data_IF_222968446791
#
_entry.id   IF_222968446791
#
_cell.length_a   1.000
_cell.length_b   1.000
_cell.length_c   1.000
_cell.angle_alpha   90.00
_cell.angle_beta   90.00
_cell.angle_gamma   90.00
#
_symmetry.space_group_name_H-M   'P 1'
#
loop_
_entity.id
_entity.type
_entity.pdbx_description
1 polymer ?
#
# COMPACT_ATOMS: atom_id res chain seq x y z
N UNK A 1 0.74 -16.22 2.63
CA UNK A 1 -0.22 -16.51 3.72
C UNK A 1 0.23 -17.70 4.80
N UNK A 2 0.39 -18.89 4.57
CA UNK A 2 1.22 -19.88 5.34
C UNK A 2 2.36 -19.50 6.61
N UNK A 3 3.03 -18.32 6.23
CA UNK A 3 3.84 -17.87 7.89
C UNK A 3 3.11 -16.46 8.62
N UNK A 4 2.13 -16.27 7.81
CA UNK A 4 1.66 -14.65 8.34
C UNK A 4 0.24 -15.19 9.26
N UNK A 5 0.10 -16.44 9.36
CA UNK A 5 -1.35 -16.73 10.50
C UNK A 5 -1.46 -15.86 11.79
N UNK A 6 -0.10 -15.66 12.53
CA UNK A 6 -0.29 -14.54 13.56
C UNK A 6 -0.51 -13.04 13.74
N UNK A 7 -1.18 -12.73 12.10
CA UNK A 7 -0.21 -11.28 12.05
C UNK A 7 -2.16 -11.12 11.39
N UNK A 8 -2.45 -9.58 11.15
CA UNK A 8 -3.76 -9.18 10.52
C UNK A 8 -2.66 -8.45 9.48
N UNK A 9 -2.16 -9.63 8.42
CA UNK A 9 -1.52 -9.14 6.97
C UNK A 9 -1.76 -9.28 5.49
N UNK A 10 -1.53 -8.25 5.19
CA UNK A 10 -1.70 -8.40 3.60
C UNK A 10 -0.57 -8.37 2.61
N UNK A 11 -0.44 -8.84 1.43
CA UNK A 11 0.42 -8.64 0.58
C UNK A 11 -0.04 -8.51 -0.66
N UNK A 12 0.89 -6.99 -0.49
CA UNK A 12 0.52 -6.62 -2.39
C UNK A 12 1.43 -6.31 -3.30
N UNK A 13 0.96 -7.21 -4.57
CA UNK A 13 2.17 -7.71 -5.62
C UNK A 13 2.17 -6.42 -6.68
N UNK A 14 3.29 -5.59 -6.84
CA UNK A 14 3.66 -4.23 -7.19
C UNK A 14 4.00 -4.47 -8.88
N UNK A 15 4.06 -5.76 -9.28
CA UNK A 15 5.39 -6.10 -10.20
C UNK A 15 4.67 -5.03 -11.66
N UNK A 16 3.18 -5.25 -11.94
CA UNK A 16 2.89 -4.77 -12.84
C UNK A 16 2.33 -2.87 -12.92
N UNK A 17 2.59 -2.67 -11.51
CA UNK A 17 1.92 -0.86 -11.55
C UNK A 17 4.01 -0.26 -11.14
N UNK A 18 5.19 -0.95 -10.38
CA UNK A 18 5.94 -0.08 -9.93
C UNK A 18 6.71 0.54 -10.82
N UNK A 19 6.17 -0.09 -12.27
CA UNK A 19 7.27 1.32 -13.52
C UNK A 19 6.58 0.72 -14.79
N UNK A 20 6.79 1.95 -15.82
CA UNK A 20 6.42 1.93 -16.73
C UNK A 20 7.43 1.16 -18.04
N UNK A 21 7.30 0.85 -18.44
CA UNK A 21 8.62 0.60 -20.24
C UNK A 21 7.67 1.64 -21.30
N UNK A 22 8.74 1.65 -22.50
CA UNK A 22 8.42 2.23 -24.01
C UNK A 22 9.07 3.43 -23.52
N UNK A 23 8.75 4.55 -24.06
CA UNK A 23 9.05 5.86 -24.23
C UNK A 23 8.80 6.57 -22.78
N UNK A 24 7.55 6.00 -21.97
CA UNK A 24 7.71 6.30 -20.68
C UNK A 24 8.22 5.56 -19.23
N UNK A 25 9.22 5.22 -19.40
CA UNK A 25 10.33 4.73 -18.58
C UNK A 25 10.50 5.48 -17.67
N UNK A 26 9.96 4.81 -16.29
CA UNK A 26 10.34 5.06 -15.29
C UNK A 26 9.86 4.50 -13.93
N UNK A 27 10.77 4.79 -12.82
CA UNK A 27 9.51 4.45 -11.73
C UNK A 27 7.96 5.37 -11.56
N UNK A 28 7.10 4.77 -11.27
CA UNK A 28 5.53 5.58 -10.93
C UNK A 28 5.78 5.77 -9.56
N UNK A 29 6.55 5.45 -8.52
CA UNK A 29 5.83 5.88 -6.92
C UNK A 29 5.02 4.86 -6.79
N UNK A 30 4.25 4.14 -7.56
CA UNK A 30 3.03 3.38 -6.51
C UNK A 30 4.00 1.86 -5.72
N UNK A 31 2.70 1.60 -4.47
CA UNK A 31 1.80 2.45 -3.89
C UNK A 31 1.96 3.25 -2.88
N UNK A 32 2.92 4.12 -3.08
CA UNK A 32 2.82 5.25 -2.13
C UNK A 32 1.49 6.07 -1.57
N UNK A 33 1.18 6.21 -2.11
CA UNK A 33 0.05 6.95 -2.13
C UNK A 33 -1.38 5.93 -1.34
N UNK A 34 -1.19 4.87 -1.65
CA UNK A 34 -2.40 4.32 -1.47
C UNK A 34 -1.58 3.60 0.14
N UNK A 35 -0.25 3.49 0.23
CA UNK A 35 -0.28 3.14 1.92
C UNK A 35 -0.09 4.57 2.55
N UNK A 36 -0.13 5.62 2.11
CA UNK A 36 -0.04 6.83 3.21
C UNK A 36 -1.55 6.98 3.52
N UNK A 37 -2.35 7.03 2.45
CA UNK A 37 -3.52 6.66 2.56
C UNK A 37 -4.28 5.72 3.87
N UNK A 38 -3.80 4.70 3.63
CA UNK A 38 -4.04 3.56 4.36
C UNK A 38 -3.82 3.95 6.40
N UNK A 39 -2.14 4.86 6.17
CA UNK A 39 -2.02 4.89 7.44
C UNK A 39 -2.64 6.25 8.24
N UNK A 40 -3.22 7.35 7.34
CA UNK A 40 -4.26 8.26 7.51
C UNK A 40 -5.40 7.68 8.11
N UNK A 41 -6.14 6.77 7.58
CA UNK A 41 -7.33 5.95 7.55
C UNK A 41 -7.33 5.74 8.93
N UNK A 42 -5.89 4.73 9.20
CA UNK A 42 -5.89 4.26 10.31
C UNK A 42 -5.79 4.88 12.27
N UNK A 43 -4.99 5.86 11.52
CA UNK A 43 -4.68 7.44 12.47
C UNK A 43 -6.19 7.85 12.97
N UNK A 44 -7.21 8.31 11.74
CA UNK A 44 -8.55 8.42 11.90
C UNK A 44 -9.18 7.96 12.51
N UNK A 45 -9.53 6.48 12.71
CA UNK A 45 -9.67 5.43 13.37
C UNK A 45 -9.92 5.66 14.80
N UNK A 46 -8.58 5.80 14.89
CA UNK A 46 -8.15 6.46 16.61
C UNK A 46 -8.70 7.94 17.24
N UNK A 47 -9.08 8.40 16.44
CA UNK A 47 -10.07 9.95 17.30
C UNK A 47 -11.07 10.00 16.62
N UNK A 48 -11.91 9.39 16.72
CA UNK A 48 -13.24 8.89 16.90
C UNK A 48 -14.01 9.34 18.60
N UNK A 49 -13.72 10.98 19.03
CA UNK A 49 -14.35 11.26 20.19
C UNK A 49 -15.84 11.04 20.12
N UNK A 50 -16.64 10.53 21.30
CA UNK A 50 -18.01 9.98 21.20
C UNK A 50 -18.77 11.16 20.96
#
# INVERSE_FOLDING_TARGET
SRFSKKFKWAHLDIAGVAWEGGNHKGATGRPVALLTQYLLNQCGKSYQLP
#
